data_IF_849259466898
#
_entry.id   IF_849259466898
#
_cell.length_a   1.000
_cell.length_b   1.000
_cell.length_c   1.000
_cell.angle_alpha   90.00
_cell.angle_beta   90.00
_cell.angle_gamma   90.00
#
_symmetry.space_group_name_H-M   'P 1'
#
loop_
_entity.id
_entity.type
_entity.pdbx_description
1 polymer ?
#
# COMPACT_ATOMS: atom_id res chain seq x y z
N UNK A 1 -3.83 6.97 -52.44
CA UNK A 1 -2.97 7.85 -51.62
C UNK A 1 -4.36 8.14 -50.86
N UNK A 2 -4.52 8.37 -49.41
CA UNK A 2 -5.30 9.03 -48.77
C UNK A 2 -5.01 8.99 -47.40
N UNK A 3 -3.53 9.58 -46.80
CA UNK A 3 -3.10 9.61 -45.75
C UNK A 3 -3.73 10.06 -44.62
N UNK A 4 -4.73 9.47 -43.60
CA UNK A 4 -5.95 9.93 -42.90
C UNK A 4 -5.09 10.00 -41.48
N UNK A 5 -3.97 10.69 -41.19
CA UNK A 5 -3.39 10.28 -40.05
C UNK A 5 -4.11 11.47 -39.04
N UNK A 6 -5.16 10.71 -37.99
CA UNK A 6 -5.60 11.37 -36.69
C UNK A 6 -4.79 12.09 -36.41
N UNK A 7 -4.15 13.27 -35.97
CA UNK A 7 -3.60 14.13 -35.45
C UNK A 7 -4.16 13.75 -33.51
N UNK A 8 -3.02 13.33 -32.97
CA UNK A 8 -2.93 12.69 -31.68
C UNK A 8 -3.03 14.05 -30.72
N UNK A 9 -4.18 15.09 -30.49
CA UNK A 9 -4.25 15.44 -29.58
C UNK A 9 -4.71 15.02 -28.40
N UNK A 10 -3.20 14.93 -27.62
CA UNK A 10 -3.51 14.32 -25.86
C UNK A 10 -4.08 15.54 -25.46
N UNK A 11 -5.50 15.59 -25.85
CA UNK A 11 -6.42 16.35 -25.12
C UNK A 11 -7.63 15.24 -24.42
N UNK A 12 -7.59 14.31 -23.23
CA UNK A 12 -8.70 13.53 -22.88
C UNK A 12 -10.27 14.41 -22.57
N UNK A 13 -10.48 14.87 -23.89
CA UNK A 13 -12.12 15.18 -24.14
C UNK A 13 -12.70 14.18 -22.74
N UNK A 14 -12.95 13.06 -22.12
CA UNK A 14 -13.70 12.77 -21.19
C UNK A 14 -13.82 12.95 -19.91
N UNK A 15 -13.33 14.23 -19.66
CA UNK A 15 -12.74 14.25 -18.58
C UNK A 15 -13.82 15.83 -18.45
N UNK A 16 -15.18 15.76 -17.10
CA UNK A 16 -16.07 16.80 -17.35
C UNK A 16 -15.26 17.91 -17.07
N UNK A 17 -15.47 19.48 -17.53
CA UNK A 17 -15.10 20.79 -17.06
C UNK A 17 -15.13 21.25 -15.12
N UNK A 18 -16.03 20.71 -14.93
CA UNK A 18 -16.24 20.46 -13.38
C UNK A 18 -15.25 20.17 -12.42
N UNK A 19 -14.51 18.92 -12.78
CA UNK A 19 -13.66 17.92 -12.45
C UNK A 19 -12.06 18.70 -12.46
N UNK A 20 -12.08 19.49 -14.25
CA UNK A 20 -10.83 20.44 -14.20
C UNK A 20 -10.67 21.78 -13.58
N UNK A 21 -11.33 22.40 -13.30
CA UNK A 21 -12.10 23.32 -12.95
C UNK A 21 -11.56 23.22 -10.64
N UNK A 22 -11.95 22.42 -10.41
CA UNK A 22 -12.08 21.81 -9.15
C UNK A 22 -10.33 21.69 -8.90
N UNK A 23 -10.34 20.57 -9.48
CA UNK A 23 -8.69 20.18 -9.71
C UNK A 23 -7.81 21.13 -9.95
N UNK A 24 -7.51 21.91 -10.69
CA UNK A 24 -6.60 23.34 -10.69
C UNK A 24 -6.99 24.39 -9.61
N UNK A 25 -7.95 24.46 -8.74
CA UNK A 25 -7.87 25.32 -7.85
C UNK A 25 -7.29 25.28 -6.68
N UNK A 26 -7.27 23.37 -6.26
CA UNK A 26 -6.41 22.99 -5.15
C UNK A 26 -5.38 22.11 -5.35
N UNK A 27 -4.41 22.17 -7.04
CA UNK A 27 -3.55 21.16 -7.02
C UNK A 27 -1.89 21.67 -6.35
N UNK A 28 -1.77 22.61 -5.96
CA UNK A 28 -0.69 23.45 -4.76
C UNK A 28 -1.25 22.90 -3.92
N UNK A 29 -2.14 23.11 -3.23
CA UNK A 29 -2.67 22.77 -1.54
C UNK A 29 -2.32 21.08 -1.72
N UNK A 30 -3.03 20.14 -2.70
CA UNK A 30 -2.69 18.80 -2.83
C UNK A 30 -0.73 18.12 -2.89
N UNK A 31 -0.17 19.00 -3.53
CA UNK A 31 1.24 18.75 -3.67
C UNK A 31 2.06 18.87 -2.56
N UNK A 32 1.56 20.29 -1.83
CA UNK A 32 2.10 20.74 -0.37
C UNK A 32 1.81 20.21 0.73
N UNK A 33 0.56 19.50 0.41
CA UNK A 33 0.39 18.98 1.96
C UNK A 33 1.01 17.25 1.93
N UNK A 34 1.16 16.70 0.47
CA UNK A 34 1.87 15.46 0.47
C UNK A 34 3.02 15.48 0.91
N UNK A 35 3.61 16.34 0.25
CA UNK A 35 5.67 17.25 0.42
C UNK A 35 5.53 16.85 2.05
N UNK A 36 4.54 17.70 2.97
CA UNK A 36 5.00 17.80 3.86
C UNK A 36 4.77 16.86 4.53
N UNK A 37 4.04 15.43 4.30
CA UNK A 37 3.93 14.28 4.85
C UNK A 37 4.91 13.11 4.35
N UNK A 38 5.19 13.41 3.17
CA UNK A 38 5.82 12.29 2.33
C UNK A 38 7.93 12.27 2.73
N UNK A 39 8.02 14.27 2.58
CA UNK A 39 9.47 14.28 2.31
C UNK A 39 10.07 14.29 1.26
N UNK A 40 9.67 13.54 0.41
CA UNK A 40 10.10 12.70 -0.42
C UNK A 40 9.15 13.15 -2.10
N UNK A 41 9.73 14.09 -3.07
CA UNK A 41 9.25 14.67 -3.84
C UNK A 41 8.60 13.48 -5.25
N UNK A 42 9.61 13.03 -6.10
CA UNK A 42 9.05 11.33 -6.10
C UNK A 42 8.00 10.64 -5.86
N UNK A 43 7.16 10.33 -4.53
CA UNK A 43 6.80 9.74 -3.76
C UNK A 43 5.29 10.87 -3.45
N UNK A 44 5.56 12.25 -3.76
CA UNK A 44 4.61 13.11 -3.08
C UNK A 44 3.76 13.18 -4.93
N UNK A 45 4.69 13.28 -6.02
CA UNK A 45 4.50 13.52 -7.20
C UNK A 45 3.47 12.39 -7.44
N UNK A 46 3.55 11.38 -7.35
CA UNK A 46 2.94 9.75 -7.30
C UNK A 46 1.92 9.42 -6.43
N UNK A 47 1.86 9.98 -5.38
CA UNK A 47 0.83 10.15 -4.11
C UNK A 47 -0.43 10.98 -4.60
N UNK A 48 -0.25 12.51 -5.69
CA UNK A 48 -1.41 13.20 -6.03
C UNK A 48 -1.87 12.48 -7.18
N UNK A 49 -0.89 12.30 -7.81
CA UNK A 49 -1.58 11.76 -9.26
C UNK A 49 -2.38 10.02 -8.99
N UNK A 50 -2.08 9.78 -7.88
CA UNK A 50 -3.06 8.52 -7.58
C UNK A 50 -4.10 8.94 -7.13
N UNK A 51 -4.00 9.83 -6.11
CA UNK A 51 -5.24 10.37 -5.68
C UNK A 51 -6.14 11.04 -6.57
N UNK A 52 -5.60 11.90 -7.78
CA UNK A 52 -6.49 12.20 -8.80
C UNK A 52 -7.24 11.17 -9.81
N UNK A 53 -6.30 10.53 -9.91
CA UNK A 53 -6.84 9.18 -10.33
C UNK A 53 -7.95 8.28 -9.88
N UNK A 54 -8.15 8.15 -8.70
CA UNK A 54 -9.35 7.93 -7.91
C UNK A 54 -10.51 8.63 -7.90
N UNK A 55 -9.99 10.24 -7.80
CA UNK A 55 -11.37 11.42 -7.32
C UNK A 55 -11.85 11.17 -9.18
N UNK A 56 -11.05 11.35 -10.24
CA UNK A 56 -11.78 10.98 -11.71
C UNK A 56 -12.62 10.06 -11.52
N UNK A 57 -11.79 8.58 -11.16
CA UNK A 57 -12.84 7.43 -11.49
C UNK A 57 -13.96 7.24 -10.57
N UNK A 58 -14.45 8.13 -9.20
CA UNK A 58 -15.40 8.10 -8.46
C UNK A 58 -16.02 9.64 -8.51
N UNK A 59 -16.16 10.47 -10.02
CA UNK A 59 -16.63 11.30 -9.65
C UNK A 59 -18.06 11.64 -10.01
N UNK A 60 -18.88 10.83 -10.78
CA UNK A 60 -19.93 11.15 -10.56
C UNK A 60 -20.42 10.57 -9.37
N UNK A 61 -19.96 9.65 -8.85
CA UNK A 61 -20.70 9.46 -7.48
C UNK A 61 -20.14 10.80 -6.30
N UNK A 62 -19.35 11.23 -6.58
CA UNK A 62 -18.77 12.46 -5.79
C UNK A 62 -19.86 13.76 -5.62
N UNK A 63 -20.32 13.62 -7.10
CA UNK A 63 -21.06 14.80 -7.39
C UNK A 63 -22.75 14.55 -7.08
N UNK A 64 -22.92 13.39 -6.43
CA UNK A 64 -24.27 12.91 -5.93
C UNK A 64 -24.51 13.68 -4.55
N UNK A 65 -23.50 13.86 -3.80
CA UNK A 65 -23.00 13.86 -2.26
C UNK A 65 -22.95 15.45 -2.33
N UNK A 66 -23.49 16.06 -1.26
CA UNK A 66 -23.33 17.80 -1.12
C UNK A 66 -22.05 18.39 -0.49
N UNK A 67 -21.11 17.48 -0.10
CA UNK A 67 -19.56 18.31 0.04
C UNK A 67 -18.86 17.58 -0.74
N UNK A 68 -18.23 17.29 -2.16
CA UNK A 68 -17.29 17.13 -2.88
C UNK A 68 -16.11 17.68 -2.34
N UNK A 69 -15.82 18.71 -1.74
CA UNK A 69 -14.93 19.23 -1.41
C UNK A 69 -14.25 18.09 -0.05
N UNK A 70 -14.86 18.11 0.91
CA UNK A 70 -14.58 17.14 2.30
C UNK A 70 -14.08 16.18 1.24
N UNK A 71 -14.89 15.02 0.71
CA UNK A 71 -14.16 14.35 -0.06
C UNK A 71 -13.19 13.60 -0.81
N UNK A 72 -12.84 14.43 -1.97
CA UNK A 72 -11.82 15.14 -2.43
C UNK A 72 -10.66 15.26 -1.51
N UNK A 73 -10.76 15.67 -0.43
CA UNK A 73 -9.51 16.17 0.56
C UNK A 73 -9.55 14.76 1.39
N UNK A 74 -10.90 13.99 1.72
CA UNK A 74 -10.81 12.63 2.29
C UNK A 74 -9.96 11.51 1.74
N UNK A 75 -9.97 11.61 -0.02
CA UNK A 75 -9.09 10.60 -1.08
C UNK A 75 -7.68 11.35 -1.00
N UNK A 76 -7.36 12.08 -0.92
CA UNK A 76 -6.42 12.30 -0.80
C UNK A 76 -5.35 12.05 0.55
N UNK A 77 -5.82 12.46 1.35
CA UNK A 77 -5.25 12.18 2.37
C UNK A 77 -5.31 10.95 2.61
N UNK A 78 -6.04 9.91 2.01
CA UNK A 78 -6.44 8.72 2.62
C UNK A 78 -4.62 8.05 1.43
N UNK A 79 -4.29 8.19 0.34
CA UNK A 79 -3.45 8.02 -0.48
C UNK A 79 -2.36 8.26 0.17
N UNK A 80 -2.16 9.51 0.69
CA UNK A 80 -1.00 10.22 0.63
C UNK A 80 -0.64 9.39 2.11
N UNK A 81 -1.53 8.77 3.49
CA UNK A 81 -1.50 7.80 4.59
C UNK A 81 -0.81 6.21 3.81
N UNK A 82 -1.28 5.68 2.67
CA UNK A 82 -0.61 4.93 2.26
C UNK A 82 0.37 4.79 1.63
N UNK A 83 0.64 5.71 0.77
CA UNK A 83 1.99 6.03 0.42
C UNK A 83 2.89 5.90 1.78
N UNK A 84 2.59 7.15 2.81
CA UNK A 84 3.47 7.15 4.06
C UNK A 84 3.85 5.35 4.78
N UNK A 85 2.98 5.04 4.69
CA UNK A 85 2.54 3.51 5.37
C UNK A 85 3.71 2.79 4.55
N UNK A 86 3.43 2.66 3.49
CA UNK A 86 4.62 1.70 2.23
C UNK A 86 6.03 2.16 2.72
N UNK A 87 6.14 3.31 2.43
CA UNK A 87 7.23 3.93 2.78
C UNK A 87 8.20 3.26 4.27
N UNK A 88 7.67 3.09 5.50
CA UNK A 88 7.38 3.11 6.53
C UNK A 88 7.59 1.34 6.92
N UNK A 89 7.02 0.40 5.91
CA UNK A 89 7.43 -0.83 5.73
C UNK A 89 8.48 -0.83 4.95
N UNK A 90 9.10 0.07 4.09
CA UNK A 90 9.81 -0.63 3.08
C UNK A 90 10.99 0.04 3.59
N UNK A 91 11.46 0.67 4.90
CA UNK A 91 12.39 1.05 5.62
C UNK A 91 12.56 0.21 6.29
N UNK A 92 11.65 -0.42 7.32
CA UNK A 92 12.18 -1.48 8.37
C UNK A 92 12.21 -2.88 7.63
N UNK A 93 12.12 -3.26 6.22
CA UNK A 93 12.23 -4.62 5.64
C UNK A 93 13.82 -4.17 5.24
N UNK A 94 14.33 -2.92 4.61
CA UNK A 94 15.49 -2.62 4.18
C UNK A 94 16.70 -2.78 5.32
N UNK A 95 16.24 -2.25 6.58
CA UNK A 95 17.16 -2.08 7.85
C UNK A 95 17.41 -3.51 8.67
N UNK A 96 16.38 -4.28 8.07
CA UNK A 96 16.40 -6.16 8.56
C UNK A 96 17.14 -6.62 7.66
N UNK A 97 17.29 -6.12 6.47
CA UNK A 97 18.17 -6.68 5.19
C UNK A 97 19.86 -6.30 5.41
N UNK A 98 19.84 -5.19 5.51
CA UNK A 98 21.52 -4.48 6.41
C UNK A 98 21.36 -5.10 7.61
N UNK A 99 21.16 -5.02 8.24
CA UNK A 99 21.33 -6.12 9.77
C UNK A 99 21.99 -7.66 9.17
N UNK A 100 20.97 -8.47 8.55
CA UNK A 100 21.32 -9.88 7.81
C UNK A 100 22.59 -9.36 7.45
N UNK A 101 23.18 -8.85 6.72
CA UNK A 101 24.14 -8.96 5.59
C UNK A 101 25.33 -8.25 6.80
N UNK A 102 25.04 -7.43 7.35
CA UNK A 102 25.91 -6.81 8.65
C UNK A 102 26.55 -8.51 9.22
N UNK A 103 25.45 -9.16 9.54
CA UNK A 103 25.91 -10.71 10.48
C UNK A 103 26.73 -11.61 9.71
N UNK A 104 26.55 -11.76 8.46
CA UNK A 104 27.23 -12.58 7.58
C UNK A 104 28.54 -12.10 7.33
N UNK A 105 28.60 -11.23 7.30
CA UNK A 105 30.37 -10.27 7.33
C UNK A 105 31.11 -10.45 8.39
N UNK A 106 30.24 -10.41 9.52
CA UNK A 106 31.06 -10.91 10.79
C UNK A 106 31.06 -12.92 10.85
N UNK A 107 30.60 -13.20 10.67
CA UNK A 107 30.42 -14.72 10.53
C UNK A 107 31.49 -15.26 9.25
N UNK A 108 32.94 -14.89 9.59
CA UNK A 108 34.04 -15.59 9.68
C UNK A 108 33.78 -16.82 10.72
N UNK A 109 33.33 -18.01 10.85
CA UNK A 109 33.36 -19.40 10.78
C UNK A 109 32.49 -19.78 12.57
N UNK A 110 31.34 -19.23 12.48
CA UNK A 110 30.10 -19.90 13.54
C UNK A 110 29.02 -19.60 12.73
N UNK A 111 28.41 -21.15 12.22
CA UNK A 111 27.41 -20.97 11.77
C UNK A 111 25.74 -21.21 12.36
N UNK A 112 25.70 -19.95 13.31
CA UNK A 112 24.74 -19.80 13.98
C UNK A 112 23.88 -18.63 13.57
N UNK A 113 24.43 -18.14 12.77
CA UNK A 113 23.92 -16.98 12.11
C UNK A 113 23.73 -16.91 10.70
N UNK A 114 24.07 -18.04 10.04
CA UNK A 114 23.52 -18.54 8.76
C UNK A 114 22.52 -19.01 9.34
N UNK A 115 21.99 -19.89 10.06
CA UNK A 115 20.63 -20.72 10.55
C UNK A 115 19.89 -19.31 10.63
N UNK A 116 19.59 -17.92 11.29
CA UNK A 116 19.11 -16.94 11.10
C UNK A 116 18.77 -16.13 10.31
N UNK A 117 19.85 -16.16 9.10
CA UNK A 117 19.42 -15.58 8.11
C UNK A 117 18.37 -16.53 7.05
N UNK A 118 18.70 -17.38 6.99
CA UNK A 118 18.03 -18.99 6.31
C UNK A 118 16.32 -18.62 6.79
N UNK A 119 15.78 -18.01 7.57
CA UNK A 119 14.45 -17.85 8.24
C UNK A 119 13.68 -17.05 7.15
N UNK A 120 12.58 -17.70 6.49
CA UNK A 120 11.55 -17.49 5.55
C UNK A 120 11.15 -16.12 5.70
N UNK A 121 10.93 -15.01 5.25
CA UNK A 121 10.82 -13.80 5.04
C UNK A 121 9.07 -14.15 5.70
N UNK A 122 8.38 -14.00 6.95
CA UNK A 122 7.34 -13.91 6.81
C UNK A 122 6.28 -13.45 5.92
N UNK A 123 5.79 -13.75 5.33
CA UNK A 123 4.81 -13.69 4.37
C UNK A 123 3.49 -14.53 5.56
N UNK A 124 2.60 -13.80 5.81
CA UNK A 124 1.54 -13.90 7.02
C UNK A 124 0.65 -14.53 5.68
N UNK A 125 0.72 -16.27 5.49
CA UNK A 125 -0.25 -16.56 4.87
C UNK A 125 -1.11 -17.09 6.37
N UNK A 126 -2.17 -16.77 6.57
CA UNK A 126 -3.19 -17.63 8.02
C UNK A 126 -3.73 -18.41 7.34
N UNK A 127 -2.73 -19.93 7.85
CA UNK A 127 -3.35 -20.91 7.52
C UNK A 127 -3.99 -21.16 8.44
N UNK A 128 -5.33 -21.45 8.27
CA UNK A 128 -6.71 -21.71 9.24
C UNK A 128 -6.06 -23.29 9.92
N UNK A 129 -5.84 -23.13 11.25
CA UNK A 129 -5.87 -24.83 11.85
C UNK A 129 -7.25 -25.25 12.60
N UNK A 130 -7.95 -25.61 11.50
CA UNK A 130 -8.79 -26.37 12.03
C UNK A 130 -8.97 -27.62 12.91
N UNK A 131 -9.33 -26.88 14.53
CA UNK A 131 -8.56 -27.66 16.04
C UNK A 131 -9.83 -29.16 15.40
N UNK A 132 -9.58 -30.32 15.31
CA UNK A 132 -9.89 -31.37 15.21
C UNK A 132 -9.70 -32.19 16.69
N UNK A 133 -10.62 -32.16 17.78
CA UNK A 133 -10.69 -32.16 18.56
C UNK A 133 -10.65 -34.02 18.86
N UNK A 134 -9.73 -34.55 18.44
CA UNK A 134 -10.04 -35.92 18.86
C UNK A 134 -10.39 -36.65 19.73
N UNK A 135 -11.68 -36.92 20.29
CA UNK A 135 -12.53 -37.74 21.17
C UNK A 135 -11.58 -39.16 21.50
N UNK A 136 -10.93 -39.65 22.80
CA UNK A 136 -10.16 -40.17 23.70
C UNK A 136 -11.44 -41.20 24.31
N UNK A 137 -11.94 -42.38 24.61
CA UNK A 137 -12.39 -42.92 25.37
C UNK A 137 -11.91 -42.99 26.53
N UNK A 138 -12.49 -42.78 28.17
CA UNK A 138 -11.89 -43.10 29.08
C UNK A 138 -12.44 -44.63 29.40
N UNK A 139 -11.03 -45.73 29.12
CA UNK A 139 -11.01 -46.80 30.17
C UNK A 139 -10.80 -46.75 31.85
N UNK A 140 -11.61 -46.85 32.54
CA UNK A 140 -11.97 -47.10 34.02
C UNK A 140 -10.71 -48.13 34.90
N UNK A 141 -9.94 -48.36 35.52
CA UNK A 141 -9.64 -49.33 36.53
C UNK A 141 -10.70 -49.96 37.41
N UNK A 142 -10.76 -51.51 37.05
CA UNK A 142 -11.48 -52.18 38.19
C UNK A 142 -10.62 -52.73 39.21
N UNK A 143 -10.82 -52.69 40.46
CA UNK A 143 -10.42 -53.51 41.97
C UNK A 143 -9.69 -54.83 41.19
N UNK A 144 -8.48 -54.57 42.81
CA UNK A 144 -8.00 -55.47 43.09
C UNK A 144 -8.39 -55.35 44.22
N UNK A 145 -9.39 -56.91 44.84
CA UNK A 145 -9.34 -57.78 46.18
C UNK A 145 -9.36 -59.25 46.17
#
# INVERSE_FOLDING_TARGET
>A
MNDNHPARSGIDSSLTLSYQAEYISDQKAFHDYAYAVLGDDDATEQAVHTAMALVRDSWDELLVESNIKQQLWAIVRGVVQQYRERAERNAIAAGLDDYRQGLRELEGDQGVFDALTALPRSSSTRSSCAASWATSPRTSPGTWA
#
